data_IF_127927189078
#
_entry.id   IF_127927189078
#
_cell.length_a   1.000
_cell.length_b   1.000
_cell.length_c   1.000
_cell.angle_alpha   90.00
_cell.angle_beta   90.00
_cell.angle_gamma   90.00
#
_symmetry.space_group_name_H-M   'P 1'
#
loop_
_entity.id
_entity.type
_entity.pdbx_description
1 polymer ?
#
# COMPACT_ATOMS: atom_id res chain seq x y z
N UNK A 1 -22.64 -7.28 -1.04
CA UNK A 1 -21.23 -7.17 -0.21
C UNK A 1 -20.86 -8.36 0.06
N UNK A 2 -21.08 -9.23 -0.09
CA UNK A 2 -20.48 -11.29 0.12
C UNK A 2 -19.54 -10.68 -1.61
N UNK A 3 -19.83 -10.95 -2.24
CA UNK A 3 -19.23 -10.51 -3.87
C UNK A 3 -18.15 -9.77 -3.48
N UNK A 4 -17.87 -8.85 -3.04
CA UNK A 4 -16.76 -7.85 -3.07
C UNK A 4 -15.82 -8.48 -1.88
N UNK A 5 -16.69 -9.16 -0.73
CA UNK A 5 -15.65 -10.15 -0.03
C UNK A 5 -15.37 -11.16 -0.58
N UNK A 6 -15.61 -11.96 -1.28
CA UNK A 6 -15.48 -12.66 -1.68
C UNK A 6 -13.76 -12.84 -3.20
N UNK A 7 -14.35 -11.66 -3.36
CA UNK A 7 -13.20 -11.05 -4.38
C UNK A 7 -11.85 -10.87 -3.67
N UNK A 8 -12.12 -10.08 -2.76
CA UNK A 8 -10.70 -10.02 -1.75
C UNK A 8 -10.10 -11.27 -0.89
N UNK A 9 -10.42 -12.11 -0.35
CA UNK A 9 -10.47 -13.18 -0.07
C UNK A 9 -9.72 -13.86 -1.64
N UNK A 10 -10.22 -13.58 -2.35
CA UNK A 10 -9.86 -14.56 -3.42
C UNK A 10 -8.11 -13.98 -3.92
N UNK A 11 -8.32 -12.76 -3.85
CA UNK A 11 -7.51 -11.93 -4.02
C UNK A 11 -6.25 -12.14 -3.18
N UNK A 12 -6.55 -11.77 -1.77
CA UNK A 12 -5.43 -12.59 -0.67
C UNK A 12 -4.86 -13.64 -0.89
N UNK A 13 -5.70 -15.41 -1.39
CA UNK A 13 -5.10 -16.41 -1.58
C UNK A 13 -4.24 -15.88 -3.17
N UNK A 14 -4.24 -15.38 -3.99
CA UNK A 14 -3.44 -15.07 -4.97
C UNK A 14 -2.33 -14.73 -4.79
N UNK A 15 -2.47 -13.65 -3.59
CA UNK A 15 -1.33 -12.69 -3.19
C UNK A 15 -0.16 -13.37 -2.53
N UNK A 16 -0.88 -14.22 -1.42
CA UNK A 16 0.23 -15.17 -0.49
C UNK A 16 0.71 -16.52 -1.94
N UNK A 17 0.32 -16.87 -3.13
CA UNK A 17 0.94 -17.67 -3.64
C UNK A 17 1.86 -17.19 -4.61
N UNK A 18 1.41 -16.06 -5.07
CA UNK A 18 2.51 -15.47 -5.68
C UNK A 18 3.99 -15.09 -5.12
N UNK A 19 4.08 -14.58 -3.56
CA UNK A 19 5.23 -14.80 -3.27
C UNK A 19 6.48 -15.90 -3.29
N UNK A 20 5.81 -17.44 -4.18
CA UNK A 20 6.34 -18.24 -4.73
C UNK A 20 7.42 -18.07 -5.53
N UNK A 21 7.53 -16.75 -6.39
CA UNK A 21 7.80 -16.41 -7.43
C UNK A 21 8.79 -14.86 -6.67
N UNK A 22 9.49 -15.25 -6.20
CA UNK A 22 10.04 -14.01 -4.92
C UNK A 22 10.30 -13.40 -5.95
N UNK A 23 11.24 -13.32 -7.17
CA UNK A 23 11.66 -12.40 -7.81
C UNK A 23 10.48 -11.14 -8.31
N UNK A 24 9.62 -11.92 -9.00
CA UNK A 24 8.38 -11.23 -9.55
C UNK A 24 7.82 -10.66 -8.50
N UNK A 25 7.59 -10.87 -7.61
CA UNK A 25 6.73 -10.61 -6.26
C UNK A 25 7.76 -9.45 -6.31
N UNK A 26 8.64 -9.40 -5.89
CA UNK A 26 9.96 -8.54 -4.79
C UNK A 26 9.55 -7.14 -6.50
N UNK A 27 9.80 -7.42 -7.82
CA UNK A 27 9.71 -6.28 -9.47
C UNK A 27 8.28 -5.75 -8.72
N UNK A 28 7.08 -6.56 -8.65
CA UNK A 28 5.60 -6.04 -8.64
C UNK A 28 5.75 -4.85 -7.18
N UNK A 29 6.27 -5.30 -6.12
CA UNK A 29 6.26 -4.56 -4.81
C UNK A 29 7.42 -3.44 -5.00
N UNK A 30 8.34 -3.68 -5.21
CA UNK A 30 8.96 -2.59 -5.71
C UNK A 30 8.78 -0.99 -6.91
N UNK A 31 7.65 -1.70 -7.87
CA UNK A 31 7.44 -0.51 -8.95
C UNK A 31 5.92 -0.50 -7.97
N UNK A 32 4.93 -0.62 -7.31
CA UNK A 32 3.95 -0.40 -6.43
C UNK A 32 4.82 1.18 -5.58
N UNK A 33 5.71 0.70 -4.93
CA UNK A 33 6.93 1.58 -4.12
C UNK A 33 7.13 3.12 -5.31
N UNK A 34 7.85 2.73 -6.36
CA UNK A 34 8.23 3.40 -6.81
C UNK A 34 6.90 4.37 -7.28
N UNK A 35 6.02 3.69 -8.31
CA UNK A 35 4.63 4.39 -8.50
C UNK A 35 4.41 5.45 -7.11
N UNK A 36 3.92 5.10 -6.07
CA UNK A 36 3.88 6.37 -4.72
C UNK A 36 4.93 6.85 -4.87
N UNK A 37 6.20 6.99 -5.36
CA UNK A 37 7.16 7.85 -5.67
C UNK A 37 7.19 8.85 -6.32
N UNK A 38 6.66 8.44 -7.72
CA UNK A 38 6.84 9.35 -9.11
C UNK A 38 5.41 10.53 -8.13
N UNK A 39 4.33 9.89 -7.70
CA UNK A 39 3.36 11.20 -7.03
C UNK A 39 3.92 11.84 -6.13
N UNK A 40 4.49 11.43 -5.35
CA UNK A 40 5.19 12.22 -4.04
C UNK A 40 6.25 13.40 -5.36
N UNK A 41 6.90 12.98 -5.96
CA UNK A 41 7.73 14.17 -6.97
C UNK A 41 6.77 14.89 -7.70
N UNK A 42 5.80 14.39 -8.42
CA UNK A 42 4.47 15.17 -9.24
C UNK A 42 4.30 16.26 -7.99
N UNK A 43 3.63 15.63 -6.80
CA UNK A 43 3.28 16.83 -5.99
C UNK A 43 4.21 17.78 -5.46
N UNK A 44 5.39 16.90 -4.91
CA UNK A 44 6.05 18.94 -4.63
C UNK A 44 6.59 19.52 -5.73
N UNK A 45 6.53 18.82 -7.17
CA UNK A 45 6.79 19.56 -8.54
C UNK A 45 5.54 20.68 -8.61
N UNK A 46 4.33 20.57 -8.43
CA UNK A 46 3.13 21.35 -8.51
C UNK A 46 3.04 21.74 -7.85
N UNK A 47 3.34 21.65 -6.59
CA UNK A 47 3.04 22.65 -5.08
C UNK A 47 4.04 23.37 -4.65
N UNK A 48 5.06 22.92 -4.92
CA UNK A 48 6.56 23.96 -4.30
C UNK A 48 6.63 24.88 -4.31
N UNK A 49 6.53 25.83 -6.09
CA UNK A 49 6.26 27.01 -6.04
C UNK A 49 5.08 28.14 -5.06
N UNK A 50 3.90 26.99 -5.35
CA UNK A 50 2.83 27.89 -4.22
C UNK A 50 3.16 27.75 -2.50
N UNK A 51 3.94 26.98 -2.24
CA UNK A 51 4.07 27.24 -1.24
C UNK A 51 5.39 28.09 -0.72
N UNK A 52 6.13 28.11 -1.67
CA UNK A 52 7.48 29.37 -1.63
C UNK A 52 6.56 30.96 -1.41
N UNK A 53 5.56 30.84 -2.10
CA UNK A 53 4.33 32.22 -2.12
C UNK A 53 3.50 32.36 -1.15
N UNK A 54 3.35 31.18 -0.32
CA UNK A 54 2.59 31.11 0.92
C UNK A 54 0.88 30.80 0.23
N UNK A 55 1.14 30.40 -0.78
CA UNK A 55 -0.62 30.45 -1.35
C UNK A 55 -1.59 29.41 -0.32
N UNK A 56 -2.43 29.59 -0.08
CA UNK A 56 -3.73 29.07 0.24
C UNK A 56 -3.77 27.44 -0.43
N UNK A 57 -3.50 27.37 -1.40
CA UNK A 57 -4.05 26.25 -2.29
C UNK A 57 -3.07 25.33 -2.48
N UNK A 58 -2.06 25.39 -1.63
CA UNK A 58 -1.02 24.38 -1.96
C UNK A 58 -1.32 23.00 -1.07
N UNK A 59 -1.86 22.95 -0.42
CA UNK A 59 -2.68 21.48 0.24
C UNK A 59 -3.41 21.13 -0.73
N UNK A 60 -4.84 21.57 -1.63
CA UNK A 60 -5.55 21.30 -2.36
C UNK A 60 -4.65 20.95 -3.66
N UNK A 61 -3.64 21.35 -4.32
CA UNK A 61 -3.20 20.96 -5.35
C UNK A 61 -2.16 19.61 -5.11
N UNK A 62 -1.60 19.64 -3.82
CA UNK A 62 -1.19 18.46 -3.37
C UNK A 62 -2.07 17.14 -3.89
N UNK A 63 -3.17 17.44 -3.23
CA UNK A 63 -4.10 16.49 -3.38
C UNK A 63 -4.64 16.00 -4.80
N UNK A 64 -4.73 17.05 -5.25
CA UNK A 64 -5.38 16.87 -6.92
C UNK A 64 -4.60 16.44 -7.99
N UNK A 65 -3.09 16.59 -7.51
CA UNK A 65 -1.75 15.69 -8.42
C UNK A 65 -1.98 14.67 -7.64
N UNK A 66 -1.87 14.43 -6.50
CA UNK A 66 -1.56 12.69 -5.91
C UNK A 66 -2.32 11.88 -6.57
N UNK A 67 -3.35 11.55 -7.02
CA UNK A 67 -4.81 10.80 -7.23
C UNK A 67 -3.45 9.77 -8.81
N UNK A 68 -2.78 10.05 -8.92
CA UNK A 68 -1.62 9.21 -9.59
C UNK A 68 -0.87 7.97 -9.31
N UNK A 69 -0.60 8.35 -7.74
CA UNK A 69 -0.10 7.04 -6.86
C UNK A 69 -1.02 5.58 -7.02
N UNK A 70 -1.99 5.94 -6.67
CA UNK A 70 -2.83 4.56 -6.50
C UNK A 70 -3.67 3.88 -7.71
N UNK A 71 -3.78 5.21 -8.46
CA UNK A 71 -4.43 5.01 -10.37
C UNK A 71 -2.78 3.80 -10.83
N UNK A 72 -1.54 4.74 -10.62
CA UNK A 72 -0.75 3.29 -11.57
C UNK A 72 -0.87 2.42 -10.63
N UNK A 73 -0.55 2.57 -9.47
CA UNK A 73 -0.84 0.85 -8.49
C UNK A 73 -1.44 0.20 -9.32
N UNK A 74 -3.11 0.57 -9.00
CA UNK A 74 -4.30 -0.17 -9.38
C UNK A 74 -4.34 -0.77 -10.67
N UNK A 75 -4.20 0.11 -12.08
CA UNK A 75 -3.87 0.00 -13.15
C UNK A 75 -2.61 -1.04 -13.74
N UNK A 76 -1.79 -1.04 -13.99
CA UNK A 76 -0.53 -1.95 -13.69
C UNK A 76 -0.22 -3.11 -12.79
N UNK A 77 -1.03 -2.79 -11.42
CA UNK A 77 -0.96 -4.13 -11.21
C UNK A 77 0.45 -4.36 -10.05
N UNK A 78 0.69 -3.63 -9.08
CA UNK A 78 1.47 -3.25 -8.22
C UNK A 78 1.36 -3.53 -7.12
N UNK A 79 2.15 -4.43 -6.42
CA UNK A 79 1.83 -4.96 -4.99
C UNK A 79 2.33 -3.49 -3.54
N UNK A 80 1.08 -2.77 -3.46
CA UNK A 80 1.26 -1.84 -2.16
C UNK A 80 0.99 -2.52 -0.92
N UNK A 81 2.29 -2.55 -0.35
CA UNK A 81 1.61 -3.06 1.51
C UNK A 81 0.04 -2.50 2.08
N UNK A 82 0.04 -1.15 1.71
CA UNK A 82 -0.74 -0.50 2.69
C UNK A 82 -2.50 -1.19 1.89
N UNK A 83 -3.12 -0.98 0.59
CA UNK A 83 -3.93 -1.82 0.78
C UNK A 83 -4.04 -3.89 0.71
N UNK A 84 -2.93 -4.28 0.85
CA UNK A 84 -2.78 -5.24 1.27
C UNK A 84 -3.14 -5.50 3.14
N UNK A 85 -2.85 -4.56 3.55
CA UNK A 85 -2.99 -4.81 5.24
C UNK A 85 -4.53 -5.40 4.85
N UNK A 86 -5.39 -4.34 4.11
CA UNK A 86 -7.09 -4.96 4.06
C UNK A 86 -6.83 -6.40 3.75
N UNK A 87 -6.74 -6.02 2.73
CA UNK A 87 -6.77 -7.90 1.80
C UNK A 87 -6.45 -8.97 2.30
N UNK A 88 -5.07 -9.04 3.12
CA UNK A 88 -4.17 -10.14 3.45
C UNK A 88 -5.22 -10.29 5.02
N UNK A 89 -5.52 -9.57 5.58
CA UNK A 89 -6.63 -9.53 6.95
C UNK A 89 -8.01 -10.35 6.61
N UNK A 90 -8.93 -9.58 5.10
CA UNK A 90 -9.84 -10.54 5.00
C UNK A 90 -9.82 -11.59 4.42
N UNK A 91 -8.38 -12.13 3.62
CA UNK A 91 -8.34 -13.49 3.63
C UNK A 91 -8.01 -14.46 4.80
N UNK A 92 -7.35 -13.97 6.14
CA UNK A 92 -6.98 -14.43 6.89
C UNK A 92 -8.77 -15.04 7.67
N UNK A 93 -9.51 -13.73 7.92
CA UNK A 93 -10.78 -13.54 8.48
C UNK A 93 -11.84 -14.48 7.55
N UNK A 94 -11.74 -14.44 6.57
CA UNK A 94 -12.29 -15.33 5.43
C UNK A 94 -11.77 -16.96 5.17
N UNK A 95 -10.45 -17.47 6.32
CA UNK A 95 -9.72 -18.74 6.47
C UNK A 95 -9.37 -19.20 5.31
N UNK A 96 -8.87 -18.36 3.63
CA UNK A 96 -8.88 -18.89 2.92
C UNK A 96 -7.22 -18.56 2.96
N UNK A 97 -6.60 -18.16 3.81
CA UNK A 97 -5.17 -17.77 3.81
C UNK A 97 -4.95 -17.98 5.73
N UNK A 98 -4.11 -18.48 6.23
CA UNK A 98 -3.01 -18.05 7.22
C UNK A 98 -2.79 -16.84 7.91
N UNK A 99 -2.68 -16.71 8.93
CA UNK A 99 -2.10 -15.37 9.78
C UNK A 99 -0.76 -14.95 9.03
N UNK A 100 0.02 -16.34 9.43
CA UNK A 100 1.36 -16.61 8.97
C UNK A 100 1.85 -16.06 7.91
N UNK A 101 1.29 -16.98 6.90
CA UNK A 101 1.19 -16.25 5.71
C UNK A 101 1.11 -15.03 5.15
N UNK A 102 0.01 -14.51 5.87
CA UNK A 102 -0.72 -12.70 5.66
C UNK A 102 0.22 -11.93 6.26
N UNK A 103 1.17 -12.21 7.23
CA UNK A 103 2.34 -11.33 7.52
C UNK A 103 3.43 -11.87 7.13
N UNK A 104 3.66 -12.46 6.39
CA UNK A 104 4.72 -12.98 5.77
C UNK A 104 4.70 -11.91 4.37
N UNK A 105 3.86 -12.56 3.73
CA UNK A 105 3.36 -11.66 2.47
C UNK A 105 3.34 -9.53 2.98
N UNK A 106 2.82 -9.31 4.20
CA UNK A 106 2.68 -8.32 4.09
C UNK A 106 3.96 -7.40 4.18
N UNK A 107 4.76 -8.43 5.05
CA UNK A 107 6.26 -7.55 4.86
C UNK A 107 7.24 -8.11 3.79
N UNK A 108 7.00 -8.95 3.24
CA UNK A 108 7.20 -8.59 1.61
C UNK A 108 7.01 -7.59 1.04
N UNK A 109 5.73 -7.23 0.89
CA UNK A 109 5.35 -6.11 -0.01
C UNK A 109 5.81 -4.82 0.30
N UNK A 110 5.94 -5.01 1.85
CA UNK A 110 6.40 -3.90 2.69
C UNK A 110 8.21 -3.40 2.02
N UNK A 111 8.78 -4.31 1.99
CA UNK A 111 10.19 -4.49 1.98
C UNK A 111 10.05 -4.00 0.65
N UNK A 112 9.44 -4.44 -0.36
CA UNK A 112 9.55 -4.24 -2.13
C UNK A 112 9.21 -2.88 -2.06
N UNK A 113 8.11 -2.68 -1.31
CA UNK A 113 7.77 -0.90 -1.50
C UNK A 113 9.36 0.04 -1.29
N UNK A 114 10.05 -0.17 -0.09
CA UNK A 114 10.72 0.38 0.04
C UNK A 114 11.97 0.22 -0.58
N UNK A 115 11.97 -1.14 -1.26
CA UNK A 115 13.35 -0.74 -1.95
C UNK A 115 12.99 0.28 -3.90
N UNK A 116 11.58 0.15 -3.65
CA UNK A 116 11.40 0.90 -5.24
C UNK A 116 11.15 2.21 -4.99
N UNK A 117 10.95 2.78 -3.34
CA UNK A 117 10.72 4.05 -3.52
C UNK A 117 12.08 4.21 -2.97
N UNK A 118 13.34 3.63 -2.65
CA UNK A 118 14.75 4.07 -2.37
C UNK A 118 15.23 4.02 -3.66
N UNK A 119 15.21 3.09 -4.59
CA UNK A 119 15.84 2.82 -6.25
C UNK A 119 15.19 4.48 -7.22
N UNK A 120 13.62 4.86 -6.64
CA UNK A 120 13.24 5.60 -7.63
C UNK A 120 14.28 7.38 -7.07
N UNK A 121 13.93 7.07 -5.55
CA UNK A 121 14.55 8.37 -4.94
C UNK A 121 15.59 8.66 -5.57
N UNK A 122 16.63 7.62 -5.57
CA UNK A 122 17.67 7.36 -6.19
C UNK A 122 17.92 8.17 -7.24
N UNK A 123 16.98 7.81 -8.24
CA UNK A 123 17.13 8.16 -9.77
C UNK A 123 16.96 9.72 -9.84
N UNK A 124 15.61 10.20 -9.23
CA UNK A 124 15.20 11.35 -8.83
C UNK A 124 16.48 12.63 -7.97
N UNK A 125 17.36 12.24 -7.12
CA UNK A 125 18.25 12.45 -6.46
C UNK A 125 19.34 12.55 -7.71
N UNK A 126 19.77 11.70 -8.29
CA UNK A 126 20.91 11.66 -9.31
C UNK A 126 20.35 12.63 -10.64
N UNK A 127 19.37 12.86 -10.79
CA UNK A 127 18.98 13.83 -11.89
C UNK A 127 18.77 15.45 -11.32
N UNK A 128 19.18 15.54 -10.28
CA UNK A 128 18.80 17.05 -9.82
C UNK A 128 17.56 17.73 -9.72
N UNK A 129 16.35 17.22 -10.55
CA UNK A 129 15.15 17.56 -10.70
C UNK A 129 14.67 18.25 -9.26
N UNK A 130 14.56 18.17 -7.96
CA UNK A 130 14.25 18.31 -6.89
C UNK A 130 15.87 18.49 -5.60
N UNK A 131 16.87 19.31 -6.96
CA UNK A 131 18.13 20.25 -5.49
C UNK A 131 17.61 21.10 -4.61
N UNK A 132 18.38 21.18 -3.96
CA UNK A 132 17.65 21.75 -2.16
C UNK A 132 17.33 23.54 -2.84
N UNK A 133 17.82 23.94 -3.81
CA UNK A 133 17.45 25.30 -4.16
C UNK A 133 16.35 25.36 -5.10
N UNK A 134 15.70 24.23 -5.76
CA UNK A 134 14.30 24.30 -6.31
C UNK A 134 13.04 24.50 -5.43
N UNK A 135 12.18 25.01 -5.51
CA UNK A 135 10.96 24.84 -4.80
C UNK A 135 10.46 23.87 -4.34
N UNK A 136 10.59 22.79 -5.39
CA UNK A 136 10.10 21.69 -5.23
C UNK A 136 10.62 20.94 -4.17
N UNK A 137 12.26 20.92 -3.78
CA UNK A 137 13.57 20.13 -2.91
C UNK A 137 13.35 21.32 -1.47
N UNK A 138 12.68 22.42 -1.63
CA UNK A 138 12.75 23.43 -0.44
C UNK A 138 11.41 22.30 0.53
N UNK A 139 10.03 22.07 -0.39
CA UNK A 139 9.36 21.87 -0.31
C UNK A 139 9.38 20.00 0.53
N UNK A 140 10.21 19.14 0.16
CA UNK A 140 10.56 18.46 0.52
C UNK A 140 11.17 18.79 2.09
N UNK A 141 11.89 19.65 1.97
CA UNK A 141 12.75 19.36 3.24
C UNK A 141 11.83 19.99 4.36
N UNK A 142 10.87 20.98 4.04
CA UNK A 142 9.49 21.20 4.99
C UNK A 142 8.95 20.13 5.32
N UNK A 143 8.66 19.22 4.51
CA UNK A 143 7.90 18.36 4.78
C UNK A 143 8.42 17.23 6.06
N UNK A 144 9.74 17.55 5.71
CA UNK A 144 10.48 16.29 6.76
C UNK A 144 10.67 17.28 8.14
N UNK A 145 11.04 18.34 8.36
CA UNK A 145 10.90 18.98 9.32
C UNK A 145 9.39 18.96 9.89
N UNK A 146 8.16 19.23 9.28
CA UNK A 146 7.63 19.03 9.62
C UNK A 146 6.61 17.58 10.74
N UNK A 147 7.07 16.43 10.11
CA UNK A 147 7.18 14.89 10.24
C UNK A 147 8.28 15.07 11.75
N UNK A 148 9.14 15.57 11.76
CA UNK A 148 10.14 15.52 13.05
C UNK A 148 9.69 16.17 14.10
N UNK A 149 8.78 16.94 13.97
CA UNK A 149 8.21 17.83 15.01
C UNK A 149 6.27 17.23 15.42
N UNK A 150 6.08 16.54 14.47
CA UNK A 150 4.91 15.59 14.71
C UNK A 150 5.32 14.86 16.02
N UNK A 151 3.99 14.77 17.62
CA UNK A 151 3.96 13.43 18.32
C UNK A 151 3.90 12.43 17.54
N UNK A 152 4.60 11.09 18.12
CA UNK A 152 4.01 10.09 17.48
C UNK A 152 2.58 9.30 17.71
N UNK A 153 1.82 10.07 18.54
CA UNK A 153 0.03 10.19 18.71
C UNK A 153 -0.27 11.01 17.42
N UNK A 154 0.17 11.57 16.82
CA UNK A 154 -0.20 12.63 15.61
C UNK A 154 0.34 11.80 14.48
N UNK A 155 1.03 11.41 14.67
CA UNK A 155 1.54 10.30 12.90
C UNK A 155 0.88 9.11 13.36
N UNK A 156 0.60 8.45 14.08
CA UNK A 156 -0.01 7.21 14.38
C UNK A 156 -1.69 7.53 13.74
N UNK A 157 -2.17 8.63 14.36
CA UNK A 157 -4.05 9.13 14.05
C UNK A 157 -4.05 9.40 12.41
N UNK A 158 -2.50 10.14 12.16
CA UNK A 158 -2.70 10.56 10.91
C UNK A 158 -2.59 9.03 10.00
N UNK A 159 -1.70 7.96 10.25
CA UNK A 159 -1.49 7.00 9.71
C UNK A 159 -2.78 6.21 9.27
N UNK A 160 -3.85 6.29 10.88
CA UNK A 160 -5.27 5.19 10.64
C UNK A 160 -5.53 6.32 9.03
N UNK A 161 -6.41 7.66 9.94
CA UNK A 161 -7.45 8.02 9.00
C UNK A 161 -6.74 7.87 7.06
N UNK A 162 -5.39 7.59 7.15
CA UNK A 162 -4.75 7.75 5.66
C UNK A 162 -5.19 6.68 5.06
N UNK A 163 -4.90 5.50 5.94
CA UNK A 163 -5.02 3.91 5.23
C UNK A 163 -6.54 3.74 5.65
N UNK A 164 -7.29 4.51 6.22
CA UNK A 164 -8.78 4.34 6.08
C UNK A 164 -9.28 4.54 4.96
N UNK A 165 -8.55 5.42 3.79
CA UNK A 165 -9.15 6.40 2.79
C UNK A 165 -8.75 5.24 1.54
N UNK A 166 -7.38 5.04 1.28
CA UNK A 166 -6.51 4.18 0.37
C UNK A 166 -7.06 2.55 0.79
N UNK A 167 -7.08 1.85 1.69
CA UNK A 167 -8.28 0.48 1.62
C UNK A 167 -9.81 0.49 1.32
N UNK A 168 -10.29 2.02 1.46
CA UNK A 168 -11.73 2.25 1.30
C UNK A 168 -11.83 2.69 -0.38
N UNK A 169 -10.82 3.28 -0.84
CA UNK A 169 -10.68 3.34 -2.17
C UNK A 169 -10.57 2.38 -3.24
N UNK A 170 -9.23 1.05 -2.47
CA UNK A 170 -9.75 0.03 -3.39
C UNK A 170 -11.02 -0.81 -3.37
N UNK A 171 -11.62 -1.16 -1.97
CA UNK A 171 -12.86 -1.72 -1.77
C UNK A 171 -13.48 -1.10 -2.37
N UNK A 172 -14.17 0.40 -2.71
CA UNK A 172 -15.76 0.92 -3.77
C UNK A 172 -14.66 0.43 -5.30
N UNK A 173 -13.44 0.40 -5.24
CA UNK A 173 -13.14 0.45 -6.64
C UNK A 173 -13.27 -1.48 -7.14
N UNK A 174 -13.50 -1.86 -6.17
CA UNK A 174 -13.70 -3.33 -6.34
C UNK A 174 -14.79 -3.86 -6.46
N UNK A 175 -16.04 -2.79 -6.27
CA UNK A 175 -17.46 -2.41 -6.56
C UNK A 175 -17.61 -1.95 -7.72
N UNK A 176 -17.25 -1.54 -8.17
CA UNK A 176 -17.27 -0.79 -9.37
C UNK A 176 -16.88 -1.28 -10.82
N UNK A 177 -18.08 -1.16 -11.95
CA UNK A 177 -17.99 -1.85 -13.07
C UNK A 177 -17.13 -1.18 -14.03
N UNK A 178 -17.26 0.36 -13.69
CA UNK A 178 -16.69 1.11 -15.05
C UNK A 178 -14.70 1.64 -14.81
N UNK A 179 -14.40 1.38 -15.27
CA UNK A 179 -12.51 1.84 -15.33
C UNK A 179 -13.10 3.07 -14.82
N UNK A 180 -13.22 4.23 -15.23
CA UNK A 180 -13.47 5.45 -15.11
C UNK A 180 -14.33 5.97 -14.04
N UNK A 181 -15.47 4.89 -13.31
CA UNK A 181 -15.66 5.18 -11.99
C UNK A 181 -14.85 4.90 -11.11
N UNK A 182 -13.82 3.56 -11.04
CA UNK A 182 -13.21 2.94 -10.53
C UNK A 182 -11.76 4.42 -9.80
N UNK A 183 -11.42 4.67 -11.16
CA UNK A 183 -10.46 5.55 -11.02
C UNK A 183 -11.05 7.42 -10.69
N UNK A 184 -11.93 7.34 -10.49
CA UNK A 184 -12.60 8.76 -9.94
C UNK A 184 -12.67 8.13 -8.28
N UNK A 185 -13.34 7.05 -8.22
CA UNK A 185 -13.42 6.97 -6.80
C UNK A 185 -11.93 6.79 -6.00
N UNK A 186 -10.73 6.31 -6.57
CA UNK A 186 -9.17 6.28 -6.37
C UNK A 186 -8.47 7.65 -6.09
N UNK A 187 -9.13 8.94 -7.32
CA UNK A 187 -8.79 10.56 -7.14
C UNK A 187 -9.59 10.76 -6.18
N UNK A 188 -10.51 10.73 -5.45
CA UNK A 188 -11.63 11.70 -4.64
C UNK A 188 -10.76 10.83 -3.09
N UNK A 189 -10.68 9.80 -3.10
CA UNK A 189 -10.26 9.08 -1.74
C UNK A 189 -8.55 10.04 -1.15
N UNK A 190 -7.89 9.68 -2.54
CA UNK A 190 -6.42 10.38 -1.85
C UNK A 190 -6.37 11.71 -2.32
N UNK A 191 -7.04 12.63 -2.83
CA UNK A 191 -7.45 13.77 -2.64
C UNK A 191 -7.72 14.49 -1.43
N UNK A 192 -9.07 13.63 -0.58
CA UNK A 192 -9.17 13.46 0.67
C UNK A 192 -7.86 13.42 1.91
N UNK A 193 -7.44 12.49 1.95
CA UNK A 193 -6.40 12.47 2.71
C UNK A 193 -5.03 13.15 2.35
N UNK A 194 -4.69 13.59 1.31
CA UNK A 194 -3.36 14.21 1.16
C UNK A 194 -4.39 15.93 1.68
N UNK A 195 -5.42 16.48 0.97
CA UNK A 195 -5.23 17.85 1.36
C UNK A 195 -5.71 17.79 2.98
N UNK A 196 -6.18 16.57 3.55
CA UNK A 196 -6.18 16.84 5.36
C UNK A 196 -4.96 16.62 6.36
N UNK A 197 -3.82 16.22 5.21
CA UNK A 197 -2.58 16.05 5.99
C UNK A 197 -1.98 14.47 6.60
N UNK A 198 -2.60 14.22 5.81
CA UNK A 198 -2.65 12.43 6.58
C UNK A 198 -1.40 11.69 6.29
N UNK A 199 -0.89 10.49 7.10
CA UNK A 199 0.48 10.38 6.63
C UNK A 199 0.28 8.52 5.76
N UNK A 200 0.66 8.63 4.70
CA UNK A 200 1.20 7.16 4.24
C UNK A 200 2.34 6.77 4.37
N UNK A 201 2.98 5.43 4.90
CA UNK A 201 4.00 4.99 5.21
C UNK A 201 4.77 4.94 3.66
N UNK A 202 4.01 3.91 2.63
CA UNK A 202 4.65 4.45 1.44
C UNK A 202 5.22 5.08 0.85
N UNK A 203 4.56 6.36 0.79
CA UNK A 203 4.97 7.98 0.40
C UNK A 203 5.71 8.60 1.40
N UNK A 204 6.13 8.16 2.82
CA UNK A 204 6.94 8.94 3.40
C UNK A 204 8.48 7.64 3.43
N UNK A 205 8.48 6.57 2.44
CA UNK A 205 9.61 5.91 2.26
C UNK A 205 10.22 7.00 1.29
N UNK A 206 9.81 7.69 -0.08
CA UNK A 206 10.49 7.88 -0.53
C UNK A 206 11.03 9.69 0.03
N UNK A 207 10.01 10.23 0.66
CA UNK A 207 10.04 11.25 1.03
C UNK A 207 11.66 11.50 2.02
N UNK A 208 11.39 10.16 2.96
CA UNK A 208 12.33 10.03 3.60
C UNK A 208 13.97 9.88 3.26
N UNK A 209 13.52 8.90 1.68
CA UNK A 209 15.01 8.40 1.22
C UNK A 209 15.59 9.11 0.29
N UNK A 210 14.53 10.76 0.10
CA UNK A 210 14.71 11.76 -1.10
C UNK A 210 16.25 12.35 0.20
N UNK A 211 15.45 12.69 1.29
CA UNK A 211 16.07 13.43 2.75
C UNK A 211 17.41 13.04 2.96
N UNK A 212 17.28 11.18 2.83
CA UNK A 212 18.66 10.76 3.57
C UNK A 212 20.18 11.12 2.33
N UNK A 213 19.54 10.65 1.11
CA UNK A 213 19.93 11.16 -0.29
C UNK A 213 20.79 12.47 -0.19
N UNK A 214 19.75 13.88 0.14
CA UNK A 214 20.21 14.96 -0.37
C UNK A 214 20.62 15.39 1.34
N UNK A 215 20.90 14.67 2.05
CA UNK A 215 21.33 15.35 3.35
C UNK A 215 20.61 15.88 4.38
N UNK A 216 19.34 16.04 3.86
CA UNK A 216 18.05 17.05 4.82
C UNK A 216 17.76 16.96 6.16
N UNK A 217 18.18 18.02 6.73
CA UNK A 217 17.96 17.90 8.13
C UNK A 217 16.32 17.39 8.19
N UNK A 218 16.26 16.56 9.27
CA UNK A 218 14.60 15.89 9.81
C UNK A 218 14.51 14.82 9.03
N UNK A 219 15.86 14.14 8.41
CA UNK A 219 15.95 12.58 7.73
C UNK A 219 16.61 11.75 8.15
N UNK A 220 17.32 11.06 9.33
CA UNK A 220 18.24 10.73 10.02
C UNK A 220 17.23 9.50 9.83
N UNK A 221 18.52 8.56 10.05
CA UNK A 221 17.80 6.95 9.88
C UNK A 221 16.50 6.68 11.21
N UNK A 222 16.81 7.68 12.26
CA UNK A 222 16.33 7.30 13.47
C UNK A 222 14.64 7.96 13.76
N UNK A 223 14.74 9.14 12.84
CA UNK A 223 13.46 10.01 12.60
C UNK A 223 12.55 9.04 11.16
N UNK A 224 13.44 8.17 10.18
CA UNK A 224 12.86 7.43 9.44
C UNK A 224 12.46 6.00 9.87
N UNK A 225 12.97 5.79 10.80
CA UNK A 225 12.43 4.59 11.92
C UNK A 225 11.12 4.79 12.75
N UNK A 226 11.56 6.05 13.11
CA UNK A 226 10.07 6.39 13.81
C UNK A 226 8.94 6.56 13.34
N UNK A 227 8.81 7.51 12.12
CA UNK A 227 8.06 7.04 11.39
C UNK A 227 7.54 6.03 10.51
N UNK A 228 8.73 5.30 10.15
CA UNK A 228 7.85 3.32 9.85
C UNK A 228 7.43 2.83 10.96
N UNK A 229 7.73 3.02 12.25
CA UNK A 229 6.99 2.92 13.43
C UNK A 229 5.68 3.11 13.59
N UNK A 230 5.32 4.85 13.07
CA UNK A 230 4.10 5.40 13.84
C UNK A 230 2.95 5.37 12.67
N UNK A 231 3.87 5.75 11.67
CA UNK A 231 2.74 5.87 10.09
C UNK A 231 2.19 4.63 10.08
N UNK A 232 3.42 3.56 9.85
CA UNK A 232 3.27 2.16 9.51
C UNK A 232 2.88 1.23 10.36
N UNK A 233 2.36 1.78 11.89
CA UNK A 233 1.41 0.68 12.56
C UNK A 233 0.42 1.73 12.63
N UNK A 234 0.28 3.39 12.37
CA UNK A 234 -1.22 3.46 12.08
C UNK A 234 -1.73 2.87 10.57
N UNK A 235 -1.20 2.99 9.70
CA UNK A 235 -1.65 2.50 8.79
C UNK A 235 -2.04 1.49 8.51
N UNK A 236 -1.53 -0.31 9.00
CA UNK A 236 -1.88 -1.19 9.72
C UNK A 236 -3.57 -1.25 10.57
N UNK A 237 -3.45 -0.29 10.97
CA UNK A 237 -5.10 -0.37 11.79
C UNK A 237 -5.87 0.57 11.09
N UNK A 238 -5.62 1.60 10.56
CA UNK A 238 -6.78 2.07 9.26
C UNK A 238 -7.16 0.87 8.27
N UNK A 239 -6.37 0.40 7.39
CA UNK A 239 -6.75 -0.65 6.64
C UNK A 239 -6.30 -2.19 7.38
N UNK A 240 -6.53 -2.89 7.98
CA UNK A 240 -6.51 -4.02 8.25
C UNK A 240 -7.87 -4.06 9.81
N UNK A 241 -7.98 -3.03 10.49
CA UNK A 241 -9.29 -2.77 11.42
C UNK A 241 -10.57 -2.32 10.80
N UNK A 242 -9.84 -0.72 10.65
CA UNK A 242 -10.83 0.15 10.35
C UNK A 242 -12.02 -0.14 9.01
N UNK A 243 -11.27 -0.77 8.27
CA UNK A 243 -11.72 -1.15 6.91
C UNK A 243 -12.02 -2.38 6.73
N UNK A 244 -10.50 -3.26 6.78
CA UNK A 244 -10.42 -4.77 6.75
C UNK A 244 -11.91 -5.81 7.56
N UNK A 245 -11.52 -5.30 8.66
CA UNK A 245 -12.72 -6.40 9.88
C UNK A 245 -13.79 -5.18 9.87
N UNK A 246 -14.07 -4.48 9.60
CA UNK A 246 -15.57 -3.51 9.46
C UNK A 246 -16.66 -4.45 8.26
N UNK A 247 -16.06 -4.24 7.11
CA UNK A 247 -16.46 -4.77 5.80
C UNK A 247 -16.08 -6.25 5.88
N UNK A 248 -15.56 -6.90 6.72
CA UNK A 248 -15.99 -8.00 7.07
C UNK A 248 -16.92 -8.56 7.59
N UNK A 249 -17.28 -7.90 8.88
CA UNK A 249 -18.36 -8.20 9.67
C UNK A 249 -19.80 -7.50 9.12
N UNK A 250 -19.70 -6.86 8.50
CA UNK A 250 -20.55 -6.24 6.99
C UNK A 250 -20.93 -7.27 6.69
N UNK A 251 -19.98 -8.04 5.93
CA UNK A 251 -20.32 -8.78 4.25
C UNK A 251 -21.21 -9.81 5.30
N UNK A 252 -20.59 -10.55 6.28
CA UNK A 252 -21.31 -11.76 7.42
C UNK A 252 -19.92 -12.71 6.59
N UNK A 253 -19.93 -14.03 7.52
CA UNK A 253 -18.88 -14.36 7.51
C UNK A 253 -18.80 -15.25 5.80
N UNK A 254 -17.97 -15.21 5.11
CA UNK A 254 -17.51 -15.93 3.94
C UNK A 254 -17.40 -17.40 4.00
N UNK A 255 -18.36 -18.03 3.50
CA UNK A 255 -18.42 -19.79 3.42
C UNK A 255 -17.46 -19.73 1.96
N UNK A 256 -16.61 -20.17 2.08
CA UNK A 256 -15.87 -21.09 1.49
C UNK A 256 -15.38 -22.15 1.66
N UNK A 257 -15.63 -23.41 1.10
CA UNK A 257 -15.38 -25.00 1.89
C UNK A 257 -13.47 -25.05 1.93
N UNK A 258 -13.39 -25.43 2.99
CA UNK A 258 -12.13 -26.02 2.63
C UNK A 258 -11.77 -26.90 1.99
N UNK A 259 -11.42 -27.06 0.37
CA UNK A 259 -11.59 -27.93 -0.29
C UNK A 259 -10.49 -28.10 -1.27
N UNK A 260 -8.87 -28.08 -0.83
CA UNK A 260 -7.98 -28.81 -1.77
C UNK A 260 -6.68 -29.04 -1.15
N UNK A 261 -7.15 -29.52 0.05
CA UNK A 261 -5.69 -30.92 0.38
C UNK A 261 -6.46 -31.99 1.07
N UNK A 262 -7.85 -32.49 0.77
CA UNK A 262 -7.89 -33.54 0.54
C UNK A 262 -8.55 -34.82 -0.78
N UNK A 263 -8.11 -34.03 -1.70
CA UNK A 263 -8.57 -34.90 -3.20
C UNK A 263 -6.94 -35.52 -3.86
N UNK A 264 -6.39 -35.21 -2.93
CA UNK A 264 -4.90 -35.56 -3.60
C UNK A 264 -4.34 -36.95 -2.67
N UNK A 265 -5.02 -37.15 -2.05
CA UNK A 265 -4.93 -38.60 -0.92
C UNK A 265 -5.81 -39.30 -0.89
N UNK A 266 -6.96 -39.12 -1.08
CA UNK A 266 -8.19 -40.12 -1.77
C UNK A 266 -7.96 -40.88 -3.60
N UNK A 267 -7.43 -40.04 -4.40
CA UNK A 267 -7.26 -40.52 -5.93
C UNK A 267 -6.03 -41.09 -5.81
N UNK A 268 -4.83 -41.23 -4.99
CA UNK A 268 -3.77 -42.09 -4.69
C UNK A 268 -4.02 -43.17 -3.67
N UNK A 269 -4.76 -43.09 -3.01
CA UNK A 269 -5.43 -44.69 -2.33
C UNK A 269 -6.30 -45.26 -3.51
N UNK A 270 -7.51 -44.62 -3.91
CA UNK A 270 -8.02 -45.30 -5.38
C UNK A 270 -7.44 -46.20 -6.08
N UNK A 271 -6.36 -45.13 -6.51
CA UNK A 271 -5.23 -45.75 -7.45
C UNK A 271 -4.45 -47.23 -7.37
N UNK A 272 -4.26 -46.66 -6.06
CA UNK A 272 -3.91 -48.16 -5.65
C UNK A 272 -4.30 -49.22 -5.14
N UNK A 273 -5.72 -48.74 -4.60
CA UNK A 273 -6.44 -50.32 -4.90
C UNK A 273 -7.06 -50.92 -6.07
N UNK A 274 -7.05 -50.24 -6.96
CA UNK A 274 -7.20 -50.23 -8.46
C UNK A 274 -6.42 -51.18 -8.93
N UNK A 275 -4.57 -51.05 -8.93
CA UNK A 275 -3.85 -52.11 -9.18
C UNK A 275 -3.30 -53.06 -8.28
N UNK A 276 -3.70 -52.98 -7.22
CA UNK A 276 -4.04 -54.53 -6.61
C UNK A 276 -4.69 -55.69 -6.93
N UNK A 277 -6.33 -55.17 -7.41
CA UNK A 277 -6.84 -56.02 -7.87
C UNK A 277 -7.35 -56.74 -9.13
N UNK A 278 -5.98 -56.10 -9.97
CA UNK A 278 -5.55 -56.64 -11.30
C UNK A 278 -4.40 -56.76 -11.17
N UNK A 279 -3.51 -57.50 -10.13
CA UNK A 279 -2.52 -58.11 -9.79
C UNK A 279 -2.79 -59.35 -9.15
N UNK A 280 -3.88 -60.13 -8.62
CA UNK A 280 -4.53 -61.42 -8.08
C UNK A 280 -5.21 -61.74 -9.49
#
# INVERSE_FOLDING_TARGET
MSETMDSQVHYAAKKVASTRRPVAYLVQAALAGSYIGIAVVLMVSAAGGLLAEGSPWTKLVQGLVFGVALTLVFTAGGELATSNMMTLTQGAIGRTIGWRPAAGTLAFSFVGNLVGAFIFAFMVHSSGVLAPETPAGAMIASMLEGKSHESGSQLFWRGVLCNMLVCLAMWSAARLRSEGAQLLVIFWCLLAFITSGFEHVVANMTTFSLGILGGLPGASLADFGRNLLFVGTGNLVGGAIVVGVAYAVIAGRPVVPVAAAATATGQADLARATLADRAS
#
